data_IF_819466375569
#
_entry.id   IF_819466375569
#
_cell.length_a   1.000
_cell.length_b   1.000
_cell.length_c   1.000
_cell.angle_alpha   90.00
_cell.angle_beta   90.00
_cell.angle_gamma   90.00
#
_symmetry.space_group_name_H-M   'P 1'
#
loop_
_entity.id
_entity.type
_entity.pdbx_description
1 polymer ?
#
# COMPACT_ATOMS: atom_id res chain seq x y z
N UNK A 1 -22.95 -2.08 -16.12
CA UNK A 1 -22.63 -2.82 -15.49
C UNK A 1 -21.43 -2.71 -15.35
N UNK A 2 -20.86 -2.74 -13.34
CA UNK A 2 -19.90 -2.57 -13.60
C UNK A 2 -19.38 -3.12 -12.12
N UNK A 3 -19.75 -4.35 -11.95
CA UNK A 3 -19.88 -5.52 -11.16
C UNK A 3 -18.23 -6.20 -11.79
N UNK A 4 -17.97 -7.26 -10.92
CA UNK A 4 -16.58 -7.91 -10.83
C UNK A 4 -16.27 -8.85 -11.75
N UNK A 5 -17.52 -9.42 -12.24
CA UNK A 5 -18.22 -10.49 -12.94
C UNK A 5 -17.84 -9.95 -14.29
N UNK A 6 -18.28 -8.65 -14.46
CA UNK A 6 -18.17 -8.58 -16.32
C UNK A 6 -16.93 -8.31 -16.95
N UNK A 7 -15.97 -8.73 -16.36
CA UNK A 7 -14.47 -8.19 -17.02
C UNK A 7 -13.99 -9.75 -17.52
N UNK A 8 -14.80 -10.60 -17.22
CA UNK A 8 -14.13 -12.13 -17.60
C UNK A 8 -13.72 -12.78 -16.31
N UNK A 9 -13.43 -14.02 -16.58
CA UNK A 9 -12.75 -14.91 -15.44
C UNK A 9 -11.26 -14.49 -14.75
N UNK A 10 -10.14 -14.22 -15.55
CA UNK A 10 -8.91 -13.97 -14.72
C UNK A 10 -9.19 -12.48 -13.79
N UNK A 11 -9.84 -11.60 -14.44
CA UNK A 11 -10.10 -10.19 -13.73
C UNK A 11 -10.79 -10.46 -12.67
N UNK A 12 -11.99 -11.26 -12.79
CA UNK A 12 -12.61 -11.81 -11.86
C UNK A 12 -12.16 -12.34 -10.35
N UNK A 13 -11.33 -13.53 -11.01
CA UNK A 13 -10.70 -13.85 -9.91
C UNK A 13 -9.54 -13.04 -9.25
N UNK A 14 -9.05 -11.65 -9.34
CA UNK A 14 -7.82 -11.49 -9.31
C UNK A 14 -8.75 -10.07 -8.23
N UNK A 15 -9.78 -9.38 -8.50
CA UNK A 15 -10.82 -9.05 -8.22
C UNK A 15 -11.41 -9.39 -6.71
N UNK A 16 -11.83 -10.57 -6.90
CA UNK A 16 -12.14 -11.49 -6.01
C UNK A 16 -11.56 -11.77 -4.41
N UNK A 17 -9.78 -11.98 -5.24
CA UNK A 17 -8.94 -11.86 -3.97
C UNK A 17 -8.72 -10.38 -3.07
N UNK A 18 -8.49 -9.61 -3.84
CA UNK A 18 -8.88 -8.37 -3.36
C UNK A 18 -9.73 -8.14 -2.57
N UNK A 19 -11.10 -8.30 -2.67
CA UNK A 19 -12.32 -7.93 -1.70
C UNK A 19 -11.85 -9.22 -0.72
N UNK A 20 -11.47 -10.36 -0.44
CA UNK A 20 -11.44 -11.01 0.41
C UNK A 20 -10.29 -10.84 1.55
N UNK A 21 -9.12 -10.24 0.78
CA UNK A 21 -8.60 -9.12 1.36
C UNK A 21 -8.98 -7.91 2.28
N UNK A 22 -9.45 -6.88 1.52
CA UNK A 22 -10.29 -6.00 1.97
C UNK A 22 -11.21 -6.43 3.68
N UNK A 23 -11.96 -7.44 3.37
CA UNK A 23 -12.51 -8.11 3.83
C UNK A 23 -11.50 -8.46 5.74
N UNK A 24 -10.50 -9.36 5.63
CA UNK A 24 -9.54 -9.43 6.45
C UNK A 24 -9.20 -8.03 7.40
N UNK A 25 -9.20 -6.95 5.68
CA UNK A 25 -8.62 -5.51 6.71
C UNK A 25 -9.55 -4.74 7.64
N UNK A 26 -10.90 -5.19 8.07
CA UNK A 26 -11.87 -4.36 8.62
C UNK A 26 -11.64 -4.16 10.15
N UNK A 27 -11.08 -4.84 10.73
CA UNK A 27 -10.18 -4.68 12.43
C UNK A 27 -9.24 -3.56 12.09
N UNK A 28 -8.34 -3.55 11.37
CA UNK A 28 -7.46 -2.71 11.33
C UNK A 28 -7.91 -1.27 10.55
N UNK A 29 -8.82 -1.24 9.53
CA UNK A 29 -9.48 0.37 9.26
C UNK A 29 -10.67 0.79 10.46
N UNK A 30 -11.39 -0.37 10.95
CA UNK A 30 -11.94 0.24 12.45
C UNK A 30 -10.76 0.96 13.62
N UNK A 31 -9.74 0.12 13.08
CA UNK A 31 -8.94 1.34 14.20
C UNK A 31 -8.33 2.59 13.60
N UNK A 32 -8.31 2.68 12.39
CA UNK A 32 -8.12 3.73 11.85
C UNK A 32 -9.54 4.72 11.96
N UNK A 33 -10.30 3.98 11.67
CA UNK A 33 -11.75 5.31 12.28
C UNK A 33 -11.50 5.66 13.45
N UNK A 34 -11.63 5.09 14.00
CA UNK A 34 -11.46 5.11 15.54
C UNK A 34 -10.42 6.70 16.39
N UNK A 35 -9.41 5.76 15.57
CA UNK A 35 -7.92 7.11 15.48
C UNK A 35 -8.46 8.78 14.88
N UNK A 36 -8.99 8.35 13.75
CA UNK A 36 -9.53 9.28 13.02
C UNK A 36 -10.45 10.53 13.72
N UNK A 37 -11.49 9.48 14.19
CA UNK A 37 -12.86 10.29 15.05
C UNK A 37 -11.73 11.03 16.47
N UNK A 38 -10.73 10.66 17.12
CA UNK A 38 -10.22 10.80 18.33
C UNK A 38 -9.00 12.25 17.80
N UNK A 39 -8.42 12.54 17.09
CA UNK A 39 -7.40 12.92 16.62
C UNK A 39 -7.42 13.55 15.12
N UNK A 40 -8.03 13.60 13.90
CA UNK A 40 -8.21 14.12 13.05
C UNK A 40 -7.06 13.33 12.34
N UNK A 41 -6.68 12.50 12.41
CA UNK A 41 -5.78 11.52 11.53
C UNK A 41 -6.56 11.23 9.68
N UNK A 42 -5.63 11.68 8.93
CA UNK A 42 -6.68 10.89 7.36
C UNK A 42 -5.84 9.72 8.07
N UNK A 43 -7.14 7.85 7.12
CA UNK A 43 -6.60 6.82 7.09
C UNK A 43 -5.56 6.61 6.14
N UNK A 44 -5.73 7.35 4.92
CA UNK A 44 -4.63 7.51 3.63
C UNK A 44 -3.57 8.53 4.16
N UNK A 45 -2.15 8.72 3.93
CA UNK A 45 -1.72 9.67 4.58
C UNK A 45 -0.32 9.78 4.24
N UNK A 46 -0.31 10.95 3.53
CA UNK A 46 1.25 11.28 2.92
C UNK A 46 2.54 10.90 3.41
N UNK A 47 3.19 10.61 2.74
CA UNK A 47 4.42 9.86 3.70
C UNK A 47 5.43 10.87 4.43
N UNK A 48 4.93 12.44 3.95
CA UNK A 48 5.52 13.58 5.22
C UNK A 48 4.89 13.13 6.36
N UNK A 49 3.64 12.65 6.59
CA UNK A 49 2.85 12.82 7.76
C UNK A 49 3.61 11.62 8.56
N UNK A 50 3.47 10.72 7.93
CA UNK A 50 4.51 10.04 9.15
C UNK A 50 6.09 10.10 9.44
N UNK A 51 6.57 10.19 8.32
CA UNK A 51 8.09 10.67 8.14
C UNK A 51 8.52 12.76 7.77
N UNK A 52 8.04 13.26 9.02
CA UNK A 52 8.46 14.77 8.89
C UNK A 52 9.47 14.67 8.32
N UNK A 53 10.36 14.13 8.89
CA UNK A 53 11.91 14.68 9.20
C UNK A 53 12.77 14.25 8.34
N UNK A 54 12.01 13.20 7.37
CA UNK A 54 12.80 13.00 5.92
C UNK A 54 12.57 13.40 5.11
N UNK A 55 13.51 14.28 4.44
CA UNK A 55 13.08 15.09 3.14
C UNK A 55 12.73 14.63 1.63
N UNK A 56 12.86 13.15 1.79
CA UNK A 56 12.53 12.42 0.52
C UNK A 56 10.97 12.41 0.25
N UNK A 57 10.32 12.15 1.56
CA UNK A 57 8.81 11.75 2.24
C UNK A 57 7.85 12.99 1.67
N UNK A 58 8.61 14.18 2.08
CA UNK A 58 7.80 15.12 1.01
C UNK A 58 7.45 15.05 -0.15
N UNK A 59 8.17 15.10 -1.30
CA UNK A 59 8.18 15.32 -2.62
C UNK A 59 7.69 13.64 -3.58
N UNK A 60 7.55 12.46 -2.64
CA UNK A 60 6.99 11.48 -3.30
C UNK A 60 5.25 11.63 -3.05
N UNK A 61 5.28 11.60 -4.50
CA UNK A 61 2.90 11.69 -4.79
C UNK A 61 2.69 10.27 -4.71
N UNK A 62 4.04 9.18 -5.39
CA UNK A 62 3.10 7.97 -6.07
C UNK A 62 3.14 6.25 -5.31
N UNK A 63 3.34 7.06 -4.16
CA UNK A 63 3.57 5.85 -2.59
C UNK A 63 2.58 6.78 -1.58
N UNK A 64 1.81 5.88 -0.84
CA UNK A 64 1.39 6.68 0.84
C UNK A 64 1.72 5.83 1.89
N UNK A 65 0.95 5.86 2.73
CA UNK A 65 0.91 5.24 4.31
C UNK A 65 -0.95 4.91 4.65
N UNK A 66 -1.43 4.13 4.42
CA UNK A 66 -2.30 3.49 4.81
C UNK A 66 -2.55 3.22 6.76
N UNK A 67 -2.95 4.05 6.95
CA UNK A 67 -2.29 4.32 8.56
C UNK A 67 -1.30 4.09 8.39
N UNK A 68 -1.14 3.87 10.48
CA UNK A 68 0.80 4.09 10.84
C UNK A 68 1.54 2.84 10.12
N UNK A 69 0.78 1.40 9.55
CA UNK A 69 1.36 0.47 9.55
C UNK A 69 1.77 -0.26 8.01
N UNK A 70 1.02 0.23 6.86
CA UNK A 70 1.23 0.03 5.51
C UNK A 70 1.72 0.81 4.95
N UNK A 71 2.96 1.18 4.11
CA UNK A 71 3.40 1.67 2.95
C UNK A 71 2.55 1.08 1.63
N UNK A 72 2.24 1.73 0.66
CA UNK A 72 1.56 1.05 -0.58
C UNK A 72 1.95 2.32 -1.78
N UNK A 73 2.25 1.32 -2.91
CA UNK A 73 2.51 1.74 -4.22
C UNK A 73 1.77 1.66 -5.00
N UNK A 74 0.90 1.99 -5.44
CA UNK A 74 -0.20 2.04 -6.79
C UNK A 74 0.66 1.77 -8.09
N UNK A 75 0.67 0.80 -8.69
CA UNK A 75 0.96 1.10 -10.40
C UNK A 75 -0.06 2.16 -11.26
N UNK A 76 1.08 2.70 -11.43
CA UNK A 76 0.00 4.01 -12.14
C UNK A 76 0.20 4.11 -13.65
N UNK A 77 0.71 2.96 -14.56
CA UNK A 77 1.00 3.33 -15.84
C UNK A 77 0.78 1.68 -16.24
N UNK A 78 0.24 1.46 -17.16
CA UNK A 78 -0.25 0.53 -18.11
C UNK A 78 0.60 -0.52 -18.82
N UNK A 79 0.88 -1.45 -18.21
CA UNK A 79 2.03 -2.58 -18.57
C UNK A 79 3.36 -2.71 -17.98
N UNK A 80 3.39 -1.26 -16.93
CA UNK A 80 4.47 -2.00 -15.40
C UNK A 80 4.29 -2.86 -14.77
N UNK A 81 5.35 -3.68 -14.61
CA UNK A 81 5.14 -4.88 -13.61
C UNK A 81 6.26 -5.23 -12.91
N UNK A 82 7.16 -3.63 -12.62
CA UNK A 82 7.48 -4.04 -11.83
C UNK A 82 8.12 -2.30 -11.60
N UNK A 83 8.50 -1.79 -10.22
CA UNK A 83 8.68 -0.56 -9.91
C UNK A 83 9.63 0.05 -8.92
N UNK A 84 9.82 0.80 -8.62
CA UNK A 84 11.01 2.29 -7.56
C UNK A 84 9.66 2.02 -6.38
N UNK A 85 10.19 2.38 -5.31
CA UNK A 85 9.66 2.59 -4.01
C UNK A 85 10.34 2.76 -2.99
N UNK A 86 10.39 4.11 -2.64
CA UNK A 86 11.19 4.79 -1.42
C UNK A 86 10.50 3.96 -0.13
N UNK A 87 11.82 3.48 0.38
CA UNK A 87 11.04 2.98 1.78
C UNK A 87 12.21 3.87 2.66
N UNK A 88 10.92 4.59 3.77
CA UNK A 88 11.55 5.51 4.74
C UNK A 88 12.83 4.61 5.81
N UNK A 89 13.45 5.30 6.96
CA UNK A 89 14.17 4.88 7.83
C UNK A 89 13.04 3.63 8.44
N UNK A 90 13.79 2.19 8.65
CA UNK A 90 13.01 1.46 9.43
C UNK A 90 13.04 -0.07 8.96
N UNK A 91 12.06 -1.12 9.42
CA UNK A 91 12.20 -2.35 8.38
C UNK A 91 10.65 -2.55 7.90
N UNK A 92 11.05 -2.79 6.58
CA UNK A 92 9.45 -2.74 6.07
C UNK A 92 9.56 -4.71 5.44
N UNK A 93 8.41 -5.20 5.67
CA UNK A 93 8.69 -6.56 4.62
C UNK A 93 7.84 -6.39 3.91
N UNK A 94 7.32 -6.64 2.35
CA UNK A 94 6.83 -6.89 1.66
C UNK A 94 5.57 -7.59 1.65
N UNK A 95 4.22 -7.32 1.40
CA UNK A 95 2.96 -8.14 2.29
C UNK A 95 2.99 -9.83 1.10
N UNK A 96 3.67 -10.00 -0.12
CA UNK A 96 2.69 -10.87 -0.67
C UNK A 96 3.79 -11.72 -1.04
N UNK A 97 4.87 -10.82 -1.26
CA UNK A 97 7.00 -11.91 -1.16
C UNK A 97 7.30 -12.48 0.24
N UNK A 98 6.73 -11.46 1.17
CA UNK A 98 7.28 -12.03 2.90
C UNK A 98 8.48 -11.42 2.70
N UNK A 99 9.30 -10.95 1.63
CA UNK A 99 10.89 -10.10 1.59
C UNK A 99 10.94 -9.01 2.58
N UNK A 100 11.95 -8.92 3.16
CA UNK A 100 11.77 -7.89 4.23
C UNK A 100 13.06 -6.59 3.63
N UNK A 101 13.31 -5.83 3.55
CA UNK A 101 14.24 -4.55 3.41
C UNK A 101 14.26 -3.66 4.38
N UNK A 102 15.25 -3.26 4.38
CA UNK A 102 15.66 -1.88 5.00
C UNK A 102 15.57 -0.83 4.59
N UNK A 103 15.34 0.08 5.42
CA UNK A 103 14.80 1.51 4.69
C UNK A 103 16.07 2.40 4.33
N UNK A 104 15.18 3.60 4.31
CA UNK A 104 16.11 5.02 3.90
C UNK A 104 16.71 4.27 2.51
N UNK A 105 15.87 4.10 1.52
CA UNK A 105 16.44 3.90 0.29
C UNK A 105 15.09 3.41 -0.56
N UNK A 106 15.19 3.71 -1.48
CA UNK A 106 14.72 2.61 -2.99
C UNK A 106 15.53 1.57 -3.19
N UNK A 107 14.19 0.95 -3.67
CA UNK A 107 14.20 -0.29 -4.04
C UNK A 107 12.95 -0.75 -5.26
N UNK A 108 13.95 -1.65 -6.00
CA UNK A 108 12.58 -1.90 -6.92
C UNK A 108 11.99 -3.22 -6.93
N UNK A 109 10.54 -3.23 -7.05
CA UNK A 109 10.05 -4.37 -6.78
C UNK A 109 9.13 -4.81 -7.69
N UNK A 110 8.67 -6.09 -7.86
CA UNK A 110 8.23 -6.90 -8.28
C UNK A 110 6.49 -6.32 -8.49
N UNK A 111 5.64 -6.09 -9.90
CA UNK A 111 4.10 -5.40 -9.54
C UNK A 111 3.24 -6.03 -10.20
N UNK A 112 3.36 -7.32 -10.27
CA UNK A 112 2.44 -8.23 -11.72
C UNK A 112 0.76 -7.80 -11.35
N UNK A 113 -0.19 -8.31 -12.46
CA UNK A 113 -1.06 -7.94 -12.64
C UNK A 113 -2.10 -8.40 -11.14
N UNK A 114 -1.70 -9.07 -10.14
CA UNK A 114 -2.52 -10.16 -9.46
C UNK A 114 -2.68 -8.88 -8.18
N UNK A 115 -1.23 -7.57 -7.97
CA UNK A 115 -1.48 -7.05 -6.81
C UNK A 115 -0.49 -6.33 -6.98
N UNK A 116 -0.65 -5.17 -6.23
CA UNK A 116 0.43 -4.04 -6.19
C UNK A 116 1.29 -4.21 -4.77
N UNK A 117 2.57 -3.22 -5.06
CA UNK A 117 3.29 -3.62 -3.83
C UNK A 117 3.29 -3.02 -2.70
N UNK A 118 2.77 -3.47 -1.64
CA UNK A 118 2.54 -3.51 0.09
C UNK A 118 3.76 -3.36 0.65
N UNK A 119 4.23 -2.74 1.56
CA UNK A 119 4.80 -2.69 2.93
C UNK A 119 4.13 -2.88 4.09
N UNK A 120 4.38 -3.48 5.04
CA UNK A 120 4.11 -3.82 6.33
C UNK A 120 5.49 -3.00 6.85
N UNK A 121 5.40 -2.20 7.36
CA UNK A 121 6.04 -1.70 8.66
C UNK A 121 6.08 -2.58 9.95
N UNK A 122 8.15 -2.74 10.11
CA UNK A 122 8.40 -3.54 11.36
C UNK A 122 8.74 -2.96 12.68
#
# INVERSE_FOLDING_TARGET
PNEIWCYGDKAQKIMEAQIKLREKLKPYIAKLYAEASKNGSPLMRAMFYEFPDDAECWNIRDQYMFGGDYLVAPVLHAGETKREVYLPEGKWTEINSGKSFEGGKRVTVDAPIEWIPVFKRG
#
